data_IF_553650837694
#
_entry.id   IF_553650837694
#
_cell.length_a   1.000
_cell.length_b   1.000
_cell.length_c   1.000
_cell.angle_alpha   90.00
_cell.angle_beta   90.00
_cell.angle_gamma   90.00
#
_symmetry.space_group_name_H-M   'P 1'
#
loop_
_entity.id
_entity.type
_entity.pdbx_description
1 polymer ?
#
# COMPACT_ATOMS: atom_id res chain seq x y z
N UNK A 1 10.84 5.96 -38.22
CA UNK A 1 11.21 5.27 -37.06
C UNK A 1 9.88 5.39 -36.64
N UNK A 2 9.71 4.44 -35.63
CA UNK A 2 8.56 4.07 -34.95
C UNK A 2 8.15 5.57 -32.86
N UNK A 3 6.87 5.86 -33.29
CA UNK A 3 6.93 7.06 -32.73
C UNK A 3 6.50 6.75 -31.26
N UNK A 4 6.40 5.42 -30.36
CA UNK A 4 6.31 4.62 -29.53
C UNK A 4 7.28 3.15 -29.49
N UNK A 5 7.30 3.15 -27.90
CA UNK A 5 8.19 2.05 -27.52
C UNK A 5 6.84 1.09 -26.89
N UNK A 6 5.68 1.10 -26.23
CA UNK A 6 5.05 0.28 -26.26
C UNK A 6 3.59 0.85 -26.71
N UNK A 7 2.40 0.00 -26.96
CA UNK A 7 0.80 0.33 -27.37
C UNK A 7 0.11 -0.32 -26.68
N UNK A 8 -0.17 -0.01 -25.43
CA UNK A 8 -1.61 -1.24 -24.99
C UNK A 8 -3.14 -0.78 -25.76
N UNK A 9 -3.47 -1.68 -26.21
CA UNK A 9 -4.78 -1.34 -27.48
C UNK A 9 -5.96 -2.09 -26.95
N UNK A 10 -6.90 -1.07 -26.87
CA UNK A 10 -8.53 -1.34 -26.67
C UNK A 10 -8.68 -1.83 -25.02
N UNK A 11 -7.48 -1.48 -24.12
CA UNK A 11 -8.33 -1.84 -22.65
C UNK A 11 -9.12 -0.87 -22.14
N UNK A 12 -10.55 -1.11 -21.30
CA UNK A 12 -11.42 -0.63 -20.18
C UNK A 12 -10.23 0.19 -19.39
N UNK A 13 -9.93 1.19 -19.23
CA UNK A 13 -8.93 2.21 -18.82
C UNK A 13 -9.80 2.89 -17.89
N UNK A 14 -9.18 2.35 -16.08
CA UNK A 14 -10.05 2.89 -15.35
C UNK A 14 -9.27 3.73 -14.55
N UNK A 15 -9.19 5.20 -14.54
CA UNK A 15 -8.47 5.94 -13.81
C UNK A 15 -8.93 7.34 -12.98
N UNK A 16 -9.04 6.80 -11.65
CA UNK A 16 -10.61 7.65 -10.83
C UNK A 16 -9.44 9.46 -10.51
N UNK A 17 -8.14 9.73 -11.23
CA UNK A 17 -7.59 10.76 -10.65
C UNK A 17 -8.41 11.91 -11.95
N UNK A 18 -8.53 11.52 -13.01
CA UNK A 18 -8.89 11.62 -14.67
C UNK A 18 -10.28 11.81 -15.05
N UNK A 19 -11.22 11.39 -13.88
CA UNK A 19 -12.07 10.91 -14.01
C UNK A 19 -12.68 9.75 -15.32
N UNK A 20 -12.18 9.01 -15.68
CA UNK A 20 -12.15 8.44 -16.61
C UNK A 20 -12.34 6.87 -16.43
N UNK A 21 -13.08 6.08 -17.35
CA UNK A 21 -13.85 4.99 -17.11
C UNK A 21 -14.33 4.38 -18.41
N UNK A 22 -13.48 3.95 -19.37
CA UNK A 22 -13.69 3.32 -20.86
C UNK A 22 -12.82 3.18 -21.90
N UNK A 23 -12.99 2.79 -22.95
CA UNK A 23 -12.22 2.01 -23.69
C UNK A 23 -11.07 2.73 -24.72
N UNK A 24 -9.36 2.71 -24.27
CA UNK A 24 -8.81 3.71 -24.51
C UNK A 24 -7.70 2.89 -25.25
N UNK A 25 -6.62 3.84 -26.14
CA UNK A 25 -5.46 3.08 -26.28
C UNK A 25 -4.68 4.00 -25.61
N UNK A 26 -3.30 2.65 -24.88
CA UNK A 26 -2.25 4.17 -24.06
C UNK A 26 -0.79 4.03 -24.70
N UNK A 27 -0.66 4.90 -25.09
CA UNK A 27 1.13 4.75 -25.73
C UNK A 27 1.63 5.31 -24.93
N UNK A 28 3.27 4.23 -24.34
CA UNK A 28 4.46 4.59 -23.83
C UNK A 28 5.46 4.86 -24.39
N UNK A 29 6.74 5.97 -24.61
CA UNK A 29 7.72 6.45 -24.70
C UNK A 29 8.59 6.74 -23.58
N UNK A 30 9.77 6.21 -23.45
CA UNK A 30 11.14 6.50 -22.94
C UNK A 30 10.46 6.44 -21.03
N UNK A 31 9.69 5.14 -21.19
CA UNK A 31 9.29 5.17 -19.66
C UNK A 31 8.57 5.85 -19.55
N UNK A 32 7.54 6.87 -20.08
CA UNK A 32 6.36 7.58 -19.81
C UNK A 32 5.55 7.35 -20.59
N UNK A 33 4.10 8.22 -19.79
CA UNK A 33 2.93 7.56 -20.84
C UNK A 33 2.92 9.22 -21.73
N UNK A 34 2.61 8.74 -23.10
CA UNK A 34 3.00 9.08 -23.96
C UNK A 34 1.46 10.06 -23.98
N UNK A 35 0.74 9.20 -24.70
CA UNK A 35 -1.10 9.65 -24.89
C UNK A 35 -1.86 8.73 -24.24
N UNK A 36 -3.36 8.87 -24.23
CA UNK A 36 -4.11 7.88 -24.18
C UNK A 36 -5.16 8.38 -24.54
N UNK A 37 -5.70 7.52 -25.44
CA UNK A 37 -6.39 8.01 -26.89
C UNK A 37 -7.52 7.14 -27.28
N UNK A 38 -8.50 7.23 -28.15
CA UNK A 38 -9.72 6.23 -28.51
C UNK A 38 -8.77 5.25 -29.31
N UNK A 39 -8.11 5.58 -30.43
CA UNK A 39 -7.43 4.67 -31.23
C UNK A 39 -6.35 5.29 -31.39
N UNK A 40 -4.89 4.83 -31.19
CA UNK A 40 -3.75 5.07 -31.46
C UNK A 40 -3.19 3.69 -32.76
N UNK A 41 -2.84 4.35 -34.05
CA UNK A 41 -2.49 3.47 -35.32
C UNK A 41 -1.22 2.69 -34.55
N UNK A 42 -1.09 1.61 -35.22
CA UNK A 42 -0.45 0.14 -34.58
C UNK A 42 0.50 0.38 -35.03
N UNK A 43 0.96 0.70 -36.31
CA UNK A 43 2.33 1.10 -36.90
C UNK A 43 2.99 2.26 -36.14
N UNK A 44 2.75 3.20 -35.09
CA UNK A 44 3.57 3.65 -34.72
C UNK A 44 4.24 3.37 -33.62
N UNK A 45 3.93 1.65 -32.91
CA UNK A 45 4.63 1.02 -31.92
C UNK A 45 5.90 0.52 -32.76
N UNK A 46 6.42 0.37 -32.12
CA UNK A 46 7.47 -0.87 -32.00
C UNK A 46 7.00 -2.13 -31.19
N UNK A 47 6.25 -2.22 -30.30
CA UNK A 47 5.85 -3.04 -29.40
C UNK A 47 4.00 -2.78 -29.43
N UNK A 48 3.20 -3.52 -29.99
CA UNK A 48 1.98 -3.49 -29.79
C UNK A 48 1.09 -5.10 -29.19
N UNK A 49 0.59 -4.53 -27.93
CA UNK A 49 -0.05 -5.38 -27.08
C UNK A 49 -1.68 -5.87 -27.17
N UNK A 50 -2.42 -6.06 -28.16
CA UNK A 50 -3.85 -6.74 -27.97
C UNK A 50 -4.04 -6.76 -25.86
N UNK A 51 -4.75 -5.63 -25.50
CA UNK A 51 -5.09 -5.97 -24.11
C UNK A 51 -6.91 -5.53 -23.97
N UNK A 52 -7.31 -6.16 -24.99
CA UNK A 52 -9.24 -5.91 -25.10
C UNK A 52 -9.42 -6.76 -24.19
N UNK A 53 -10.58 -6.35 -23.36
CA UNK A 53 -11.31 -6.99 -22.59
C UNK A 53 -10.69 -7.01 -20.87
N UNK A 54 -9.82 -6.63 -20.84
CA UNK A 54 -8.52 -6.38 -19.52
C UNK A 54 -9.22 -4.46 -18.65
N UNK A 55 -8.82 -4.78 -17.67
CA UNK A 55 -9.00 -3.53 -17.28
C UNK A 55 -7.67 -2.66 -16.85
N UNK A 56 -7.87 -1.60 -17.23
CA UNK A 56 -5.97 -1.12 -16.93
C UNK A 56 -6.29 -0.13 -16.32
N UNK A 57 -5.43 -0.09 -14.98
CA UNK A 57 -5.71 1.18 -13.96
C UNK A 57 -3.77 1.66 -13.74
N UNK A 58 -3.88 2.99 -13.41
CA UNK A 58 -2.09 3.42 -12.96
C UNK A 58 -2.35 2.38 -12.10
N UNK A 59 -0.57 2.16 -12.11
CA UNK A 59 0.13 1.30 -11.13
C UNK A 59 -0.79 1.23 -9.28
N UNK A 60 -0.93 0.12 -8.87
CA UNK A 60 -1.31 0.42 -7.34
C UNK A 60 -0.20 0.90 -6.82
N UNK A 61 -0.89 1.55 -5.58
CA UNK A 61 0.20 2.10 -4.32
C UNK A 61 -0.25 0.97 -2.80
N UNK A 62 0.33 0.70 -2.91
CA UNK A 62 0.82 -0.26 -1.08
C UNK A 62 1.29 0.35 -0.67
N UNK A 63 0.64 1.38 0.54
CA UNK A 63 1.11 2.54 1.63
C UNK A 63 1.31 1.77 2.94
N UNK A 64 1.12 0.21 3.23
CA UNK A 64 1.43 -0.60 4.59
C UNK A 64 2.21 -1.64 3.64
N UNK A 65 2.89 -1.76 4.06
CA UNK A 65 3.82 -3.43 4.01
C UNK A 65 5.26 -3.32 4.44
N UNK A 66 5.79 -4.13 5.21
CA UNK A 66 7.19 -4.66 5.45
C UNK A 66 8.15 -5.43 4.31
N UNK A 67 8.88 -4.47 4.02
CA UNK A 67 9.96 -5.29 3.29
C UNK A 67 11.48 -4.82 3.68
N UNK A 68 11.90 -3.99 4.45
CA UNK A 68 13.38 -3.88 5.01
C UNK A 68 13.77 -5.41 5.52
N UNK A 69 14.79 -5.74 5.02
CA UNK A 69 15.65 -7.25 5.39
C UNK A 69 16.58 -6.70 6.32
N UNK A 70 16.52 -7.66 7.84
CA UNK A 70 17.54 -7.24 8.55
C UNK A 70 18.02 -8.61 8.94
N UNK A 71 19.23 -8.39 9.04
CA UNK A 71 20.46 -9.56 9.00
C UNK A 71 21.35 -8.78 10.23
N UNK A 72 21.81 -10.04 11.51
CA UNK A 72 20.74 -11.01 11.31
C UNK A 72 19.08 -11.33 11.67
N UNK A 73 18.65 -12.41 11.45
CA UNK A 73 16.95 -12.15 11.73
C UNK A 73 17.13 -12.47 13.41
N UNK A 74 16.26 -11.49 14.16
CA UNK A 74 16.00 -11.55 15.43
C UNK A 74 14.89 -12.61 15.76
N UNK A 75 15.03 -13.59 16.81
CA UNK A 75 14.00 -14.50 16.63
C UNK A 75 12.33 -13.43 16.96
N UNK A 76 12.53 -12.12 17.50
CA UNK A 76 11.02 -11.53 17.98
C UNK A 76 11.25 -10.31 17.26
N UNK A 77 11.97 -10.25 15.71
CA UNK A 77 11.23 -9.40 14.32
C UNK A 77 10.30 -9.77 13.83
N UNK A 78 10.24 -8.79 13.13
CA UNK A 78 9.01 -8.45 11.88
C UNK A 78 9.57 -9.30 10.61
N UNK A 79 9.20 -10.70 10.47
CA UNK A 79 9.11 -11.31 9.69
C UNK A 79 8.79 -11.01 7.96
N UNK A 80 10.04 -9.90 7.03
CA UNK A 80 9.71 -9.00 6.30
C UNK A 80 9.28 -10.00 5.04
N UNK A 81 9.09 -9.39 3.41
CA UNK A 81 9.08 -10.25 2.54
C UNK A 81 10.46 -9.23 1.95
N UNK A 82 10.15 -9.72 0.55
CA UNK A 82 11.09 -9.69 -0.56
C UNK A 82 9.74 -8.40 -1.46
N UNK A 83 10.03 -7.31 -1.62
CA UNK A 83 8.99 -6.19 -2.18
C UNK A 83 8.83 -6.59 -3.21
N UNK A 84 9.85 -6.38 -4.47
CA UNK A 84 10.15 -6.95 -6.25
C UNK A 84 9.26 -8.17 -6.26
N UNK A 85 9.50 -9.30 -5.54
CA UNK A 85 8.84 -10.67 -5.70
C UNK A 85 7.47 -10.87 -5.53
N UNK A 86 6.91 -9.99 -4.31
CA UNK A 86 5.55 -10.01 -4.07
C UNK A 86 5.05 -8.70 -4.29
N UNK A 87 5.15 -7.24 -4.78
CA UNK A 87 4.49 -6.85 -5.10
C UNK A 87 4.04 -6.64 -6.46
N UNK A 88 4.76 -6.81 -7.47
CA UNK A 88 5.07 -6.85 -8.97
C UNK A 88 3.62 -8.21 -9.49
N UNK A 89 3.32 -9.00 -8.64
CA UNK A 89 2.72 -10.15 -8.76
C UNK A 89 0.96 -9.54 -8.61
N UNK A 90 1.29 -8.41 -7.97
CA UNK A 90 -0.52 -8.19 -7.45
C UNK A 90 -0.49 -6.35 -8.29
N UNK A 91 -0.08 -6.01 -9.18
CA UNK A 91 0.21 -4.72 -10.23
C UNK A 91 0.33 -3.67 -8.64
N UNK A 92 1.29 -3.82 -7.74
CA UNK A 92 1.71 -2.52 -7.07
C UNK A 92 3.24 -2.53 -7.69
N UNK A 93 3.08 -1.23 -7.94
CA UNK A 93 4.56 0.19 -8.30
C UNK A 93 5.26 0.91 -7.77
N UNK A 94 4.31 1.25 -6.61
CA UNK A 94 4.89 2.05 -5.60
C UNK A 94 4.44 1.31 -4.28
N UNK A 95 5.09 1.09 -3.25
CA UNK A 95 5.18 0.64 -2.10
C UNK A 95 5.58 1.24 -0.67
N UNK A 96 5.01 1.47 0.43
CA UNK A 96 5.66 2.05 1.48
C UNK A 96 6.09 1.07 2.54
N UNK A 97 7.35 1.01 2.68
CA UNK A 97 7.95 0.50 4.62
C UNK A 97 6.79 0.94 5.54
N UNK A 98 6.29 0.49 6.26
CA UNK A 98 5.90 1.03 7.31
C UNK A 98 6.10 0.94 8.92
N UNK A 99 7.64 1.43 8.60
CA UNK A 99 8.54 1.57 10.01
C UNK A 99 8.72 0.46 10.55
N UNK A 100 9.39 -0.77 9.05
CA UNK A 100 10.06 -1.54 9.64
C UNK A 100 11.67 -1.02 10.26
N UNK A 101 12.27 -0.11 9.61
CA UNK A 101 13.26 0.12 9.61
C UNK A 101 12.96 1.60 10.58
N UNK A 102 14.02 2.25 11.46
CA UNK A 102 14.30 3.14 12.41
C UNK A 102 15.31 4.09 12.02
N UNK A 103 15.58 4.78 12.10
CA UNK A 103 16.70 5.58 12.03
C UNK A 103 18.42 4.83 12.02
N UNK A 104 18.24 4.45 12.94
CA UNK A 104 19.98 3.00 13.18
C UNK A 104 20.24 2.57 12.28
N UNK A 105 19.36 2.08 10.95
CA UNK A 105 19.48 0.95 9.83
C UNK A 105 18.95 1.78 8.33
N UNK A 106 18.12 3.08 8.44
CA UNK A 106 17.62 3.43 7.50
C UNK A 106 18.51 3.79 6.78
N UNK A 107 19.99 4.38 6.46
CA UNK A 107 21.11 4.11 5.05
C UNK A 107 21.08 3.34 4.47
N UNK A 108 21.21 2.20 5.34
CA UNK A 108 21.44 0.32 5.01
C UNK A 108 20.29 0.09 4.07
N UNK A 109 18.99 0.52 4.14
CA UNK A 109 17.84 0.19 3.98
C UNK A 109 18.04 0.97 2.71
N UNK A 110 17.98 2.20 2.69
CA UNK A 110 18.20 2.80 1.34
C UNK A 110 19.13 2.53 0.39
N UNK A 111 20.42 2.45 0.61
CA UNK A 111 21.23 1.75 0.19
C UNK A 111 20.94 0.27 -1.15
N UNK A 112 20.67 -0.41 0.05
CA UNK A 112 20.20 -1.98 -0.43
C UNK A 112 18.91 -2.00 -1.18
N UNK A 113 17.69 -1.51 -0.62
CA UNK A 113 16.82 -1.73 -0.83
C UNK A 113 16.12 -0.88 -1.56
N UNK A 114 15.77 0.76 -1.56
CA UNK A 114 15.08 1.43 -1.84
C UNK A 114 15.77 2.29 -2.96
N UNK A 115 17.22 2.16 -3.19
CA UNK A 115 17.89 2.39 -4.51
C UNK A 115 18.33 1.70 -5.08
N UNK A 116 17.79 0.63 -5.31
CA UNK A 116 18.28 -1.14 -5.90
C UNK A 116 17.03 -1.75 -6.44
N UNK A 117 15.90 -1.20 -6.16
CA UNK A 117 14.56 -1.88 -6.28
C UNK A 117 14.01 -1.52 -7.71
N UNK A 118 13.38 -2.13 -8.56
CA UNK A 118 12.89 -1.62 -10.01
C UNK A 118 11.22 -1.08 -9.15
N UNK A 119 10.97 -1.36 -8.21
CA UNK A 119 9.79 -1.46 -7.15
C UNK A 119 9.86 0.41 -6.61
N UNK A 120 8.97 1.58 -6.90
CA UNK A 120 9.22 2.19 -6.18
C UNK A 120 9.16 2.29 -4.84
N UNK A 121 10.60 2.37 -3.78
CA UNK A 121 10.29 1.99 -2.53
C UNK A 121 10.15 3.46 -1.10
N UNK A 122 9.31 3.13 -0.83
CA UNK A 122 9.31 4.41 0.56
C UNK A 122 9.02 3.98 1.62
N UNK A 123 9.54 5.26 2.24
CA UNK A 123 9.13 4.30 3.97
C UNK A 123 8.79 5.23 5.03
N UNK A 124 8.15 4.69 6.36
CA UNK A 124 8.03 5.81 7.38
C UNK A 124 9.28 5.08 8.43
N UNK A 125 10.10 5.94 8.81
CA UNK A 125 10.89 5.82 9.51
C UNK A 125 10.38 5.76 10.99
N UNK A 126 10.38 4.52 12.25
CA UNK A 126 10.00 4.31 12.95
C UNK A 126 11.09 5.63 13.87
N UNK A 127 9.69 5.68 15.04
CA UNK A 127 10.24 6.46 16.21
C UNK A 127 11.17 5.50 16.68
N UNK A 128 11.16 5.10 17.33
CA UNK A 128 12.20 4.27 17.69
C UNK A 128 13.57 3.46 16.51
N UNK A 129 14.59 3.76 17.30
CA UNK A 129 15.43 4.09 16.36
C UNK A 129 15.84 2.58 15.81
N UNK A 130 15.41 1.52 16.45
CA UNK A 130 15.88 0.06 15.89
C UNK A 130 14.60 -0.22 15.42
N UNK A 131 13.74 0.47 14.95
CA UNK A 131 12.60 -0.34 14.00
C UNK A 131 12.07 -1.39 15.08
N UNK A 132 10.87 -2.07 13.92
CA UNK A 132 10.60 -3.25 14.44
C UNK A 132 11.20 -4.66 14.29
N UNK A 133 12.55 -4.35 14.30
CA UNK A 133 13.75 -5.63 14.32
C UNK A 133 13.34 -6.23 15.54
N UNK A 134 13.12 -5.83 16.28
CA UNK A 134 12.41 -6.62 17.91
C UNK A 134 11.67 -5.67 18.48
N UNK A 135 10.81 -6.42 18.97
CA UNK A 135 9.56 -5.53 19.91
C UNK A 135 10.29 -4.58 21.23
N UNK A 136 11.52 -4.98 21.65
CA UNK A 136 12.53 -4.40 22.82
C UNK A 136 13.02 -2.45 22.22
N UNK A 137 12.97 -2.59 21.24
CA UNK A 137 13.04 -1.04 20.62
C UNK A 137 12.27 -0.24 20.79
N UNK A 138 11.18 -0.77 20.80
CA UNK A 138 9.92 -0.44 20.62
C UNK A 138 8.96 0.22 22.30
N UNK A 139 9.41 -0.57 22.51
CA UNK A 139 9.35 -0.45 24.63
C UNK A 139 10.23 -0.04 25.42
N UNK A 140 11.55 0.74 24.64
CA UNK A 140 12.39 1.25 25.32
C UNK A 140 12.79 3.03 24.90
N UNK A 141 12.06 3.96 25.80
CA UNK A 141 11.64 5.07 25.32
C UNK A 141 12.93 5.84 25.23
N UNK A 142 14.47 5.32 25.07
CA UNK A 142 15.66 6.06 24.79
C UNK A 142 16.00 6.05 23.52
N UNK A 143 15.25 4.99 22.58
CA UNK A 143 14.85 4.40 21.42
C UNK A 143 14.78 5.57 20.89
N UNK A 144 13.59 6.47 21.13
CA UNK A 144 12.19 7.60 20.46
C UNK A 144 13.39 8.86 20.18
N UNK A 145 13.60 8.89 19.40
CA UNK A 145 14.54 10.09 18.75
C UNK A 145 13.81 10.54 17.92
N UNK A 146 12.87 12.05 18.53
CA UNK A 146 12.48 12.47 17.03
C UNK A 146 13.22 13.38 16.44
N UNK A 147 14.21 14.26 17.00
CA UNK A 147 15.14 14.85 16.03
C UNK A 147 15.87 13.97 15.04
N UNK A 148 16.44 13.06 15.22
CA UNK A 148 17.12 11.95 14.27
C UNK A 148 16.09 11.42 13.64
N UNK A 149 14.67 11.24 13.60
CA UNK A 149 13.82 11.13 12.86
C UNK A 149 13.16 11.94 12.31
N UNK A 150 13.46 13.26 12.29
CA UNK A 150 12.75 14.15 11.64
C UNK A 150 13.91 14.60 10.88
N UNK A 151 15.08 14.81 11.15
CA UNK A 151 16.08 14.94 10.49
C UNK A 151 16.30 13.89 8.94
N UNK A 152 16.08 12.80 9.08
CA UNK A 152 16.08 11.43 8.00
C UNK A 152 15.42 11.97 7.44
N UNK A 153 13.70 12.04 7.57
CA UNK A 153 12.52 12.33 7.12
C UNK A 153 12.62 13.81 6.08
N UNK A 154 13.24 15.02 7.00
CA UNK A 154 13.31 15.80 6.24
C UNK A 154 14.75 15.87 5.09
N UNK A 155 15.62 14.65 5.00
CA UNK A 155 16.58 14.89 4.70
C UNK A 155 16.25 13.49 3.04
N UNK A 156 15.90 13.30 3.23
CA UNK A 156 15.42 12.11 1.91
C UNK A 156 13.68 11.85 2.05
N UNK A 157 13.65 12.45 0.48
CA UNK A 157 12.33 12.21 -0.09
C UNK A 157 11.70 10.90 0.24
N UNK A 158 12.25 9.75 0.13
CA UNK A 158 12.10 8.59 -0.12
C UNK A 158 10.81 8.17 1.14
N UNK A 159 11.45 9.20 2.16
CA UNK A 159 10.89 8.80 3.73
C UNK A 159 9.21 10.26 3.56
N UNK A 160 8.37 9.45 3.88
CA UNK A 160 7.33 9.45 3.72
C UNK A 160 6.52 10.42 5.00
N UNK A 161 6.62 9.62 6.28
CA UNK A 161 6.45 10.40 7.54
C UNK A 161 7.22 9.46 8.64
N UNK A 162 6.64 9.68 10.02
CA UNK A 162 6.77 8.64 10.71
C UNK A 162 6.03 7.45 11.12
N UNK A 163 6.60 6.55 11.77
CA UNK A 163 5.91 5.34 12.44
C UNK A 163 6.16 5.06 14.00
N UNK A 164 5.11 4.63 14.32
CA UNK A 164 4.65 4.08 16.03
C UNK A 164 3.87 3.51 15.85
N UNK A 165 4.52 1.81 16.48
CA UNK A 165 3.67 0.88 17.07
C UNK A 165 4.38 0.18 18.44
N UNK A 166 3.37 -0.63 18.98
CA UNK A 166 3.60 -1.64 19.92
C UNK A 166 3.67 -1.10 21.24
N UNK A 167 3.98 0.11 21.34
CA UNK A 167 4.48 0.57 22.79
C UNK A 167 3.60 0.16 23.63
N UNK A 168 4.35 -0.39 24.65
CA UNK A 168 3.30 -1.01 25.92
C UNK A 168 2.03 -1.04 26.14
N UNK A 169 2.55 -2.26 25.46
CA UNK A 169 0.97 -3.44 25.07
C UNK A 169 0.81 -4.43 26.72
N UNK A 170 -0.60 -3.87 26.72
CA UNK A 170 -1.37 -4.63 28.21
C UNK A 170 -0.22 -4.83 29.09
N UNK A 171 0.78 -3.93 29.48
CA UNK A 171 1.29 -3.39 30.31
C UNK A 171 1.29 -2.26 31.65
N UNK A 172 1.47 -2.33 32.85
CA UNK A 172 0.97 -1.25 33.68
C UNK A 172 1.36 0.02 32.98
N UNK A 173 1.05 1.44 33.58
CA UNK A 173 1.74 2.50 33.26
C UNK A 173 1.83 3.05 34.41
N UNK A 174 2.90 3.69 34.37
CA UNK A 174 3.71 4.18 35.14
C UNK A 174 4.57 5.41 35.08
N UNK A 175 5.37 6.22 36.01
CA UNK A 175 6.21 7.39 35.82
C UNK A 175 7.10 6.67 34.58
N UNK A 176 7.80 6.02 34.54
CA UNK A 176 9.03 5.41 33.34
C UNK A 176 8.38 4.99 32.36
N UNK A 177 6.66 4.58 32.01
CA UNK A 177 6.63 4.23 31.12
C UNK A 177 5.17 4.75 30.67
N UNK A 178 4.90 6.26 30.23
CA UNK A 178 3.53 7.13 30.38
C UNK A 178 3.09 6.70 28.86
N UNK A 179 1.81 6.39 29.31
CA UNK A 179 0.26 5.73 28.36
C UNK A 179 0.56 6.00 26.54
N UNK A 180 1.30 7.61 26.92
CA UNK A 180 1.34 8.10 25.42
C UNK A 180 3.02 8.52 24.49
N UNK A 181 3.91 8.21 25.56
CA UNK A 181 5.58 8.54 24.77
C UNK A 181 4.90 8.08 23.28
N UNK A 182 5.22 6.88 23.24
CA UNK A 182 5.92 6.64 21.81
C UNK A 182 4.90 8.18 20.75
N UNK A 183 3.49 8.25 20.71
CA UNK A 183 2.67 8.86 20.05
C UNK A 183 3.25 9.96 20.06
N UNK A 184 3.25 10.80 21.18
CA UNK A 184 4.14 12.08 21.55
C UNK A 184 4.80 12.14 20.97
N UNK A 185 5.99 11.41 20.76
CA UNK A 185 7.27 11.67 20.46
C UNK A 185 7.27 11.22 18.74
N UNK A 186 6.56 10.22 18.61
CA UNK A 186 5.92 10.28 17.05
C UNK A 186 5.46 11.62 16.00
N UNK A 187 4.73 12.37 17.31
CA UNK A 187 3.69 13.41 16.69
C UNK A 187 5.05 14.67 17.18
N UNK A 188 5.72 14.29 18.02
CA UNK A 188 6.77 15.62 17.66
C UNK A 188 7.74 15.56 16.59
N UNK A 189 8.33 14.62 16.19
CA UNK A 189 8.77 14.00 15.16
C UNK A 189 8.61 14.95 13.69
N UNK A 190 7.34 14.29 13.47
CA UNK A 190 6.03 14.56 12.66
C UNK A 190 5.83 16.38 12.26
N UNK A 191 5.80 16.87 13.56
CA UNK A 191 6.03 18.45 13.56
C UNK A 191 7.54 19.06 13.08
N UNK A 192 8.63 18.59 13.54
CA UNK A 192 9.83 18.74 12.99
C UNK A 192 10.01 18.85 11.82
N UNK A 193 9.78 17.89 11.09
CA UNK A 193 9.90 17.06 9.78
C UNK A 193 8.62 17.79 8.53
N UNK A 194 7.78 18.12 9.63
CA UNK A 194 6.37 18.57 8.40
C UNK A 194 5.39 17.88 7.47
N UNK A 195 5.69 16.34 8.23
CA UNK A 195 5.53 15.04 7.52
C UNK A 195 4.13 14.67 8.27
N UNK A 196 3.47 13.47 7.97
CA UNK A 196 2.50 12.51 8.56
C UNK A 196 3.38 12.05 9.39
N UNK A 197 2.21 11.38 10.46
CA UNK A 197 2.36 9.96 11.49
C UNK A 197 1.55 9.04 11.02
N UNK A 198 1.93 8.09 11.13
CA UNK A 198 1.19 6.65 10.70
C UNK A 198 1.31 6.09 12.16
N UNK A 199 0.42 5.87 13.15
CA UNK A 199 -0.05 5.06 14.39
C UNK A 199 -0.74 4.16 14.12
N UNK A 200 -0.15 2.50 14.80
CA UNK A 200 -0.61 1.51 15.01
C UNK A 200 -0.86 1.82 16.29
N UNK A 201 -1.52 1.25 17.43
CA UNK A 201 -2.09 1.14 17.97
C UNK A 201 -2.74 0.37 19.24
N UNK A 202 -2.44 0.22 20.52
CA UNK A 202 -3.25 -0.80 21.31
C UNK A 202 -4.04 0.26 22.22
N UNK A 203 -5.21 0.14 22.87
CA UNK A 203 -6.30 0.80 23.59
C UNK A 203 -5.37 0.31 25.43
N UNK A 204 -5.36 0.96 26.01
CA UNK A 204 -4.76 0.32 27.37
C UNK A 204 -5.56 1.06 28.71
N UNK A 205 -6.56 0.48 28.88
CA UNK A 205 -7.97 1.49 29.40
C UNK A 205 -7.41 1.26 31.05
N UNK A 206 -7.15 2.27 31.94
CA UNK A 206 -8.04 3.28 31.23
C UNK A 206 -7.49 4.45 30.94
N UNK A 207 -5.90 4.41 30.71
CA UNK A 207 -4.97 5.34 31.03
C UNK A 207 -5.03 5.79 29.08
N UNK A 208 -4.84 4.65 28.16
CA UNK A 208 -5.26 5.24 26.82
C UNK A 208 -5.94 4.55 26.12
N UNK A 209 -7.20 6.01 25.63
CA UNK A 209 -8.26 5.48 25.02
C UNK A 209 -7.93 5.59 23.48
N UNK A 210 -9.18 4.81 22.84
CA UNK A 210 -8.85 5.08 21.19
C UNK A 210 -9.51 6.24 20.86
N UNK A 211 -10.81 6.98 21.42
CA UNK A 211 -11.13 7.85 20.77
C UNK A 211 -10.00 9.31 21.41
N UNK A 212 -9.18 9.23 22.30
CA UNK A 212 -8.29 10.22 22.56
C UNK A 212 -7.01 10.08 21.37
N UNK A 213 -6.90 8.82 21.15
CA UNK A 213 -5.89 9.34 19.96
C UNK A 213 -6.20 9.68 18.72
N UNK A 214 -7.42 9.68 18.32
CA UNK A 214 -8.30 9.88 16.98
C UNK A 214 -8.88 11.70 16.92
N UNK A 215 -9.07 11.84 18.46
CA UNK A 215 -9.57 13.30 18.75
C UNK A 215 -8.44 14.36 18.95
N UNK A 216 -7.72 13.86 20.10
CA UNK A 216 -6.58 14.31 20.41
C UNK A 216 -5.23 14.02 20.37
N UNK A 217 -5.02 12.95 20.26
CA UNK A 217 -3.07 13.19 20.14
C UNK A 217 -2.82 12.95 18.37
N UNK A 218 -3.60 12.71 17.82
CA UNK A 218 -3.46 12.65 16.32
C UNK A 218 -3.49 13.86 15.19
N UNK A 219 -2.52 14.62 14.52
CA UNK A 219 -2.94 16.03 13.67
C UNK A 219 -3.55 15.50 12.67
N UNK A 220 -4.24 16.90 12.38
CA UNK A 220 -4.87 16.41 10.80
C UNK A 220 -3.73 16.31 9.50
N UNK A 221 -4.29 15.16 8.63
CA UNK A 221 -3.62 14.30 7.86
C UNK A 221 -2.24 13.43 8.80
N UNK A 222 -2.39 13.57 9.94
CA UNK A 222 -1.50 11.80 10.49
C UNK A 222 -2.43 10.56 10.64
N UNK A 223 -2.28 9.58 9.95
CA UNK A 223 -2.60 8.63 10.23
C UNK A 223 -2.89 7.82 10.99
N UNK A 224 -4.49 6.68 10.85
CA UNK A 224 -4.37 5.69 12.24
C UNK A 224 -4.40 5.01 10.95
N UNK A 225 -3.56 3.85 10.97
CA UNK A 225 -3.66 2.28 10.61
C UNK A 225 -4.46 1.44 11.26
N UNK A 226 -5.35 0.23 10.59
CA UNK A 226 -5.85 -0.78 11.26
C UNK A 226 -7.13 -0.41 11.64
N UNK A 227 -7.85 0.57 11.12
CA UNK A 227 -8.90 0.95 11.65
C UNK A 227 -10.20 -0.31 11.53
N UNK A 228 -10.39 -1.17 10.80
CA UNK A 228 -11.25 -2.51 11.13
C UNK A 228 -10.82 -3.77 12.18
N UNK A 229 -9.31 -3.21 12.66
CA UNK A 229 -8.76 -4.38 13.96
C UNK A 229 -10.21 -4.22 15.00
N UNK A 230 -10.09 -5.40 15.59
CA UNK A 230 -10.86 -5.49 16.67
C UNK A 230 -11.03 -4.81 18.24
N UNK A 231 -9.96 -4.64 18.61
CA UNK A 231 -9.79 -3.79 19.66
C UNK A 231 -10.24 -1.81 19.35
N UNK A 232 -10.49 -1.85 18.35
CA UNK A 232 -11.25 -0.29 18.21
C UNK A 232 -12.42 -0.44 18.29
N UNK A 233 -13.09 0.05 19.23
CA UNK A 233 -14.77 0.30 19.02
C UNK A 233 -15.07 1.18 18.23
N UNK A 234 -15.31 1.36 16.57
CA UNK A 234 -15.44 2.01 15.86
C UNK A 234 -17.11 1.94 15.65
N UNK A 235 -17.86 0.72 16.03
CA UNK A 235 -19.45 0.74 16.41
C UNK A 235 -19.65 0.51 17.14
N UNK A 236 -21.07 1.09 17.66
CA UNK A 236 -21.74 0.78 18.87
C UNK A 236 -22.66 -0.26 18.78
N UNK A 237 -23.08 -0.82 19.93
CA UNK A 237 -23.46 -1.86 20.58
C UNK A 237 -24.98 -1.99 19.16
N UNK A 238 -25.16 -1.32 18.63
CA UNK A 238 -26.41 -1.39 17.62
C UNK A 238 -25.80 -1.21 15.98
N UNK A 239 -24.63 -1.82 16.31
CA UNK A 239 -23.75 -1.75 15.16
C UNK A 239 -23.77 -0.32 14.41
N UNK A 240 -23.69 0.86 14.50
CA UNK A 240 -23.42 1.97 13.89
C UNK A 240 -22.57 2.73 14.09
N UNK A 241 -21.44 3.05 13.21
CA UNK A 241 -20.30 4.18 13.27
C UNK A 241 -20.69 5.10 14.34
N UNK A 242 -19.70 5.06 15.66
CA UNK A 242 -19.61 5.54 16.71
C UNK A 242 -19.48 7.02 16.14
N UNK A 243 -19.60 8.19 16.72
CA UNK A 243 -19.88 9.51 16.28
C UNK A 243 -18.23 10.07 16.14
N UNK A 244 -17.87 9.36 16.90
CA UNK A 244 -16.03 10.32 17.52
C UNK A 244 -15.31 9.71 15.93
N UNK A 245 -15.68 8.98 14.97
CA UNK A 245 -14.76 8.55 13.99
C UNK A 245 -15.26 9.67 13.04
N UNK A 246 -16.02 9.75 12.48
CA UNK A 246 -16.61 10.65 11.69
C UNK A 246 -16.29 12.49 12.21
N UNK A 247 -16.13 12.71 13.50
CA UNK A 247 -15.40 13.64 14.01
C UNK A 247 -13.40 14.07 13.84
N UNK A 248 -13.35 12.70 13.77
CA UNK A 248 -11.82 12.30 13.85
C UNK A 248 -11.85 12.72 12.33
N UNK A 249 -12.24 11.99 11.30
CA UNK A 249 -12.72 12.21 9.61
C UNK A 249 -12.43 13.79 9.42
N UNK A 250 -13.24 14.46 9.91
CA UNK A 250 -13.75 16.04 10.11
C UNK A 250 -12.74 16.56 10.48
N UNK A 251 -12.05 16.19 11.59
CA UNK A 251 -10.82 17.24 11.47
C UNK A 251 -9.63 16.92 10.83
N UNK A 252 -9.81 15.53 9.76
CA UNK A 252 -8.48 15.68 8.83
C UNK A 252 -7.15 14.36 9.32
N UNK A 253 -8.00 13.57 10.48
CA UNK A 253 -7.53 12.32 10.78
C UNK A 253 -7.68 11.36 9.67
N UNK A 254 -6.53 10.73 9.05
CA UNK A 254 -6.65 9.16 7.50
C UNK A 254 -7.08 8.35 8.20
N UNK A 255 -8.05 7.03 7.66
CA UNK A 255 -7.56 6.06 7.76
C UNK A 255 -7.33 5.20 7.45
N UNK A 256 -6.03 4.28 7.46
CA UNK A 256 -5.77 3.33 6.96
C UNK A 256 -6.01 1.93 7.26
N UNK A 257 -6.10 0.53 6.08
CA UNK A 257 -6.68 -0.13 6.25
C UNK A 257 -5.62 -0.74 6.93
N UNK A 258 -4.13 -0.94 6.63
CA UNK A 258 -3.31 -1.38 7.13
C UNK A 258 -4.22 -3.39 7.42
N UNK A 259 -4.37 -3.93 6.77
CA UNK A 259 -4.85 -5.10 6.48
C UNK A 259 -4.30 -6.38 7.69
N UNK A 260 -3.43 -6.86 7.86
CA UNK A 260 -1.92 -7.50 8.67
C UNK A 260 -2.85 -8.81 8.71
N UNK A 261 -2.28 -9.36 9.44
CA UNK A 261 -2.67 -11.16 9.76
C UNK A 261 -3.45 -11.17 11.20
N UNK A 262 -3.84 -10.06 11.61
CA UNK A 262 -4.27 -9.91 12.51
C UNK A 262 -5.32 -8.36 13.02
N UNK A 263 -5.02 -7.65 12.32
CA UNK A 263 -5.81 -5.81 12.02
C UNK A 263 -7.07 -5.95 11.34
N UNK A 264 -7.28 -6.71 10.91
CA UNK A 264 -9.11 -7.05 9.51
C UNK A 264 -10.15 -7.98 10.03
N UNK A 265 -11.28 -7.45 10.45
CA UNK A 265 -12.46 -8.02 10.73
C UNK A 265 -13.47 -7.96 9.84
N UNK A 266 -14.35 -8.70 9.25
CA UNK A 266 -15.72 -8.41 8.57
C UNK A 266 -16.42 -7.92 9.36
N UNK A 267 -16.60 -8.09 10.87
CA UNK A 267 -17.50 -7.84 11.59
C UNK A 267 -17.45 -6.26 12.03
N UNK A 268 -16.68 -5.30 11.89
CA UNK A 268 -16.39 -4.11 11.71
C UNK A 268 -16.48 -3.51 10.66
N UNK A 269 -15.89 -3.95 9.40
CA UNK A 269 -15.84 -3.57 7.97
C UNK A 269 -16.91 -3.32 7.39
N UNK A 270 -17.43 -4.93 7.69
CA UNK A 270 -19.00 -4.51 6.30
C UNK A 270 -19.72 -3.85 7.29
N UNK A 271 -20.15 -3.50 8.15
CA UNK A 271 -21.60 -2.81 8.95
C UNK A 271 -20.85 -1.29 8.70
N UNK A 272 -19.49 -0.92 8.97
CA UNK A 272 -18.98 0.13 8.21
C UNK A 272 -19.36 1.19 7.08
N UNK A 273 -18.58 -0.28 6.27
CA UNK A 273 -19.05 0.41 4.80
C UNK A 273 -20.69 0.49 4.28
N UNK A 274 -21.65 -0.46 5.13
CA UNK A 274 -23.06 -0.03 4.36
C UNK A 274 -23.43 1.34 4.90
N UNK A 275 -22.68 1.92 5.96
CA UNK A 275 -22.43 3.25 6.84
C UNK A 275 -22.13 4.32 5.83
N UNK A 276 -20.85 3.95 4.74
CA UNK A 276 -20.13 5.04 4.11
C UNK A 276 -18.96 5.42 4.46
N UNK A 277 -18.92 4.43 5.95
CA UNK A 277 -17.83 4.80 6.02
C UNK A 277 -16.56 3.84 5.94
N UNK A 278 -15.80 4.73 4.81
CA UNK A 278 -15.08 3.75 4.04
C UNK A 278 -13.12 4.21 4.71
N UNK A 279 -12.62 3.05 4.56
CA UNK A 279 -10.79 3.49 4.90
C UNK A 279 -10.51 4.39 3.61
N UNK A 280 -9.25 5.51 4.31
CA UNK A 280 -9.07 6.72 3.49
C UNK A 280 -7.90 5.46 2.36
N UNK A 281 -7.63 4.59 2.29
CA UNK A 281 -6.21 3.45 1.76
C UNK A 281 -6.90 2.27 2.11
N UNK A 282 -6.69 1.59 1.23
CA UNK A 282 -6.40 -0.10 1.40
C UNK A 282 -5.21 -0.49 0.79
N UNK A 283 -4.71 -0.83 2.44
CA UNK A 283 -3.59 -1.51 2.24
C UNK A 283 -3.26 -2.64 2.85
N UNK A 284 -2.47 -3.66 2.40
CA UNK A 284 -1.57 -4.87 2.93
C UNK A 284 -1.61 -5.14 4.35
N UNK A 285 -0.75 -4.11 4.75
CA UNK A 285 0.02 -4.62 6.07
C UNK A 285 0.79 -5.47 5.36
N UNK A 286 1.63 -6.12 4.47
CA UNK A 286 2.03 -7.48 4.07
C UNK A 286 3.39 -7.68 4.47
N UNK A 287 3.76 -8.82 5.54
CA UNK A 287 4.63 -9.18 5.78
C UNK A 287 4.74 -10.67 6.01
N UNK A 288 5.72 -11.91 5.99
CA UNK A 288 6.14 -13.04 5.55
C UNK A 288 4.82 -14.27 6.28
N UNK A 289 4.14 -13.27 7.07
CA UNK A 289 3.46 -14.66 7.85
C UNK A 289 2.11 -14.11 7.48
N UNK A 290 1.82 -13.03 6.95
CA UNK A 290 0.43 -13.46 6.30
C UNK A 290 0.13 -13.28 4.57
N UNK A 291 1.45 -13.42 3.73
CA UNK A 291 1.53 -13.86 2.67
C UNK A 291 0.63 -15.07 1.93
N UNK A 292 0.23 -16.42 2.98
CA UNK A 292 -0.32 -17.36 2.69
C UNK A 292 -1.20 -17.20 3.42
N UNK A 293 -2.13 -16.75 4.40
CA UNK A 293 -3.30 -15.86 5.09
C UNK A 293 -4.13 -14.91 4.46
N UNK A 294 -5.18 -14.14 5.19
CA UNK A 294 -5.63 -13.31 5.00
C UNK A 294 -5.39 -12.42 4.47
N UNK A 295 -4.12 -11.92 4.19
CA UNK A 295 -3.62 -10.97 3.31
C UNK A 295 -3.37 -11.42 2.21
N UNK A 296 -2.68 -12.48 1.55
CA UNK A 296 -2.13 -12.54 -0.05
C UNK A 296 -1.74 -11.81 -0.37
N UNK A 297 -2.46 -10.69 -1.16
CA UNK A 297 -1.94 -9.80 -1.96
C UNK A 297 -2.97 -8.58 -1.92
N UNK A 298 -2.45 -7.38 -2.51
CA UNK A 298 -3.48 -6.12 -2.22
C UNK A 298 -4.59 -6.45 -3.34
N UNK A 299 -4.28 -7.31 -4.69
CA UNK A 299 -5.43 -7.48 -5.47
C UNK A 299 -7.03 -8.82 -4.62
N UNK A 300 -6.16 -9.45 -3.75
CA UNK A 300 -6.85 -10.40 -2.91
C UNK A 300 -8.07 -9.00 -1.78
N UNK A 301 -6.74 -8.39 -1.12
CA UNK A 301 -7.64 -7.65 -0.37
C UNK A 301 -8.83 -6.63 -1.27
N UNK A 302 -8.52 -5.77 -2.30
CA UNK A 302 -9.60 -5.22 -3.19
C UNK A 302 -10.30 -6.33 -3.26
N UNK A 303 -10.41 -7.35 -3.28
CA UNK A 303 -11.95 -8.30 -3.99
C UNK A 303 -12.35 -8.34 -2.78
N UNK A 304 -11.99 -8.18 -1.75
CA UNK A 304 -12.67 -8.42 -0.20
C UNK A 304 -13.95 -7.40 -0.68
N UNK A 305 -13.40 -6.03 -0.43
CA UNK A 305 -14.22 -4.47 -0.56
C UNK A 305 -15.06 -4.45 -1.93
N UNK A 306 -14.66 -5.32 -2.87
CA UNK A 306 -15.65 -5.46 -4.39
C UNK A 306 -16.54 -6.09 -3.63
N UNK A 307 -16.28 -7.13 -2.89
CA UNK A 307 -17.45 -8.47 -2.08
C UNK A 307 -18.36 -7.60 -1.37
N UNK A 308 -17.87 -7.01 -0.44
CA UNK A 308 -18.87 -6.24 0.84
C UNK A 308 -19.14 -5.28 0.08
N UNK A 309 -19.16 -4.80 -0.97
CA UNK A 309 -20.11 -3.87 -1.88
C UNK A 309 -19.60 -2.43 -2.09
N UNK A 310 -18.10 -2.29 -1.85
CA UNK A 310 -17.54 -0.79 -2.35
C UNK A 310 -17.51 -0.66 -3.85
N UNK A 311 -17.67 -0.12 -4.60
CA UNK A 311 -17.84 0.58 -5.92
C UNK A 311 -16.31 0.40 -6.31
N UNK A 312 -16.13 -0.17 -7.98
CA UNK A 312 -14.48 -0.45 -8.13
C UNK A 312 -13.77 0.97 -8.34
N UNK A 313 -14.61 1.81 -8.45
CA UNK A 313 -13.57 3.00 -8.65
C UNK A 313 -13.51 3.93 -7.28
N UNK A 314 -13.99 3.52 -6.45
CA UNK A 314 -13.58 3.36 -5.05
C UNK A 314 -12.79 2.73 -4.73
N UNK A 315 -12.47 1.38 -4.82
CA UNK A 315 -11.36 0.42 -4.75
C UNK A 315 -10.11 0.84 -5.10
N UNK A 316 -10.41 1.09 -6.80
CA UNK A 316 -9.34 1.89 -7.43
C UNK A 316 -8.67 3.00 -6.70
N UNK A 317 -9.32 4.05 -6.78
CA UNK A 317 -9.13 5.64 -6.11
C UNK A 317 -8.39 5.23 -4.50
N UNK A 318 -8.50 4.10 -4.07
CA UNK A 318 -7.73 4.25 -2.51
C UNK A 318 -6.73 3.41 -2.70
N UNK A 319 -6.15 2.59 -4.04
CA UNK A 319 -5.17 1.87 -4.00
C UNK A 319 -4.34 2.58 -4.94
N UNK A 320 -4.53 4.12 -5.95
CA UNK A 320 -4.12 4.85 -6.87
C UNK A 320 -3.31 5.80 -5.90
N UNK A 321 -4.64 7.02 -6.27
CA UNK A 321 -4.32 8.22 -6.72
C UNK A 321 -4.33 9.09 -4.76
N UNK A 322 -5.18 8.04 -3.67
CA UNK A 322 -5.60 8.44 -2.58
C UNK A 322 -4.32 8.23 -1.62
N UNK A 323 -2.88 7.09 -1.61
CA UNK A 323 -2.62 6.80 -1.24
C UNK A 323 -1.79 7.50 -1.53
N UNK A 324 -1.28 8.30 -2.94
CA UNK A 324 -0.03 8.59 -3.53
C UNK A 324 0.03 10.56 -2.83
N UNK A 325 -1.44 11.29 -3.16
CA UNK A 325 -1.95 11.97 -2.39
C UNK A 325 -1.26 12.69 -0.68
N UNK A 326 -1.72 11.04 -0.11
CA UNK A 326 -1.32 10.88 1.63
C UNK A 326 0.15 11.02 1.90
N UNK A 327 1.08 10.43 0.81
CA UNK A 327 2.50 10.43 1.21
C UNK A 327 3.30 11.74 0.33
N UNK A 328 1.89 12.42 -0.12
CA UNK A 328 2.96 13.76 -1.08
C UNK A 328 3.50 13.19 -1.93
N UNK A 329 3.33 12.14 -2.97
CA UNK A 329 3.99 12.21 -4.36
C UNK A 329 2.61 11.79 -5.20
N UNK A 330 1.97 13.22 -5.42
CA UNK A 330 0.94 13.25 -6.32
C UNK A 330 1.32 12.70 -8.13
N UNK A 331 2.64 12.55 -7.99
CA UNK A 331 3.12 11.68 -9.38
C UNK A 331 2.57 10.56 -9.54
N UNK A 332 2.30 9.51 -8.55
CA UNK A 332 2.11 8.33 -8.59
C UNK A 332 0.41 8.38 -8.94
N UNK A 333 -0.23 7.14 -8.88
CA UNK A 333 -1.70 6.83 -9.26
C UNK A 333 -2.45 7.45 -10.29
N UNK A 334 -1.77 7.99 -11.11
CA UNK A 334 -2.45 8.45 -12.22
C UNK A 334 -1.58 7.93 -13.85
N UNK A 335 -2.53 8.46 -15.29
CA UNK A 335 -2.05 7.93 -15.94
C UNK A 335 -1.96 8.92 -17.36
N UNK A 336 -1.85 10.65 -16.91
CA UNK A 336 -1.34 11.34 -17.16
C UNK A 336 -0.29 11.60 -17.98
N UNK A 337 -0.36 11.58 -19.40
CA UNK A 337 0.70 12.26 -20.37
C UNK A 337 2.08 13.12 -19.46
N UNK A 338 2.99 12.21 -19.86
CA UNK A 338 4.02 12.73 -18.93
C UNK A 338 4.75 11.96 -17.41
N UNK A 339 3.67 11.44 -17.06
CA UNK A 339 3.78 10.58 -16.09
C UNK A 339 4.82 9.58 -16.25
N UNK A 340 5.12 8.80 -15.55
CA UNK A 340 6.07 7.24 -15.38
C UNK A 340 5.09 6.44 -16.01
N UNK A 341 4.79 5.62 -16.54
CA UNK A 341 4.55 4.64 -17.34
C UNK A 341 4.40 3.51 -16.07
N UNK A 342 3.43 3.41 -15.33
CA UNK A 342 3.22 2.59 -14.25
C UNK A 342 1.39 2.33 -14.36
N UNK A 343 1.71 0.90 -14.28
CA UNK A 343 0.59 0.34 -14.95
C UNK A 343 -0.15 -0.69 -14.11
N UNK A 344 -1.19 -1.18 -14.11
CA UNK A 344 -1.95 -2.21 -13.70
C UNK A 344 -2.68 -2.97 -14.68
N UNK A 345 -2.57 -3.79 -15.07
CA UNK A 345 -3.34 -5.04 -16.19
C UNK A 345 -4.06 -5.80 -15.28
N UNK A 346 -5.40 -5.85 -15.14
CA UNK A 346 -6.06 -6.64 -14.75
C UNK A 346 -7.68 -7.17 -14.69
N UNK A 347 -7.65 -8.84 -15.01
CA UNK A 347 -8.53 -9.21 -15.18
C UNK A 347 -9.64 -9.37 -13.73
N UNK A 348 -10.76 -8.88 -13.79
CA UNK A 348 -12.45 -8.88 -13.13
C UNK A 348 -12.58 -10.57 -13.40
N UNK A 349 -12.00 -11.22 -12.94
CA UNK A 349 -12.71 -12.82 -12.44
C UNK A 349 -14.35 -13.33 -11.81
N UNK A 350 -15.47 -13.45 -12.22
CA UNK A 350 -16.66 -14.17 -11.82
C UNK A 350 -16.85 -15.22 -11.66
N UNK A 351 -17.00 -15.55 -10.91
CA UNK A 351 -16.72 -17.07 -10.07
C UNK A 351 -17.78 -17.59 -8.68
N UNK A 352 -16.98 -18.46 -7.79
CA UNK A 352 -17.39 -18.86 -6.60
C UNK A 352 -15.91 -18.71 -5.95
N UNK A 353 -15.87 -17.79 -5.13
CA UNK A 353 -14.91 -16.98 -4.09
C UNK A 353 -15.27 -16.95 -2.48
N UNK A 354 -13.83 -17.48 -2.01
CA UNK A 354 -14.42 -17.19 -0.17
C UNK A 354 -12.87 -16.24 0.10
N UNK A 355 -13.25 -15.09 1.17
CA UNK A 355 -12.22 -14.64 2.04
C UNK A 355 -12.33 -14.74 3.30
N UNK A 356 -10.95 -14.50 3.73
CA UNK A 356 -10.75 -15.05 5.15
C UNK A 356 -10.56 -13.48 5.90
N UNK A 357 -10.96 -13.27 7.18
CA UNK A 357 -10.55 -11.96 7.92
C UNK A 357 -9.26 -12.73 8.95
N UNK A 358 -9.05 -11.83 9.58
CA UNK A 358 -7.99 -11.99 10.70
C UNK A 358 -8.53 -13.29 12.18
N UNK A 359 -9.83 -12.74 12.15
CA UNK A 359 -10.72 -13.78 13.02
C UNK A 359 -11.09 -14.88 12.47
N UNK A 360 -10.73 -15.75 11.72
CA UNK A 360 -10.80 -16.75 10.74
C UNK A 360 -12.83 -16.80 10.41
N UNK A 361 -13.17 -15.84 10.30
CA UNK A 361 -14.55 -15.61 9.60
C UNK A 361 -13.84 -15.57 8.13
N UNK A 362 -15.64 -16.34 7.24
CA UNK A 362 -15.46 -16.22 6.20
C UNK A 362 -16.29 -14.61 5.14
N UNK A 363 -16.02 -14.76 4.46
CA UNK A 363 -16.52 -14.05 3.12
C UNK A 363 -17.15 -14.37 1.92
N UNK A 364 -18.51 -14.88 1.74
CA UNK A 364 -18.29 -15.40 0.31
C UNK A 364 -18.46 -14.19 -0.47
N UNK A 365 -17.79 -14.69 -1.93
CA UNK A 365 -17.90 -13.26 -3.28
C UNK A 365 -17.80 -13.87 -4.45
N UNK A 366 -17.92 -13.30 -5.69
CA UNK A 366 -18.32 -13.83 -6.68
C UNK A 366 -17.57 -12.55 -7.87
N UNK A 367 -16.34 -12.11 -7.27
CA UNK A 367 -15.60 -11.26 -8.16
C UNK A 367 -14.61 -11.59 -7.70
N UNK A 368 -13.48 -11.70 -8.17
CA UNK A 368 -11.85 -11.68 -7.55
C UNK A 368 -11.10 -10.89 -8.91
N UNK A 369 -10.65 -9.89 -8.28
CA UNK A 369 -9.29 -9.16 -9.05
C UNK A 369 -8.10 -10.04 -9.62
N UNK A 370 -7.74 -10.49 -10.15
CA UNK A 370 -6.20 -11.45 -11.12
C UNK A 370 -5.07 -10.30 -11.71
N UNK A 371 -3.91 -10.08 -11.43
CA UNK A 371 -3.03 -9.09 -12.38
C UNK A 371 -2.33 -10.32 -13.60
N UNK A 372 -3.01 -9.19 -14.81
CA UNK A 372 -2.15 -10.17 -15.85
C UNK A 372 -1.18 -9.59 -16.56
N UNK A 373 -1.10 -8.14 -16.08
CA UNK A 373 0.63 -7.48 -16.12
C UNK A 373 0.59 -6.18 -15.59
N UNK A 374 2.18 -6.19 -14.91
CA UNK A 374 2.24 -5.30 -14.40
C UNK A 374 3.37 -4.21 -15.35
N UNK A 375 3.42 -3.14 -15.46
CA UNK A 375 4.20 -2.54 -16.14
C UNK A 375 4.84 -1.36 -15.18
N UNK A 376 6.08 -1.23 -15.07
CA UNK A 376 6.91 -0.02 -14.03
C UNK A 376 8.21 0.82 -14.87
N UNK A 377 7.27 1.77 -14.86
CA UNK A 377 8.17 2.78 -15.71
C UNK A 377 8.40 2.53 -17.84
N UNK A 378 7.45 2.05 -17.73
CA UNK A 378 7.45 1.26 -19.50
C UNK A 378 8.16 0.07 -19.28
N UNK A 379 8.58 -0.65 -18.35
CA UNK A 379 9.12 -2.04 -18.45
C UNK A 379 7.71 -2.83 -18.09
N UNK A 380 7.93 -3.97 -18.88
CA UNK A 380 6.83 -5.11 -18.14
C UNK A 380 7.56 -5.67 -17.45
N UNK A 381 7.16 -5.90 -16.15
CA UNK A 381 8.08 -6.57 -14.72
C UNK A 381 7.42 -7.87 -14.52
N UNK A 382 5.80 -8.02 -15.05
CA UNK A 382 5.26 -9.06 -14.75
C UNK A 382 4.18 -9.52 -15.88
N UNK A 383 4.33 -10.64 -16.43
CA UNK A 383 3.52 -11.20 -17.67
C UNK A 383 3.28 -12.76 -17.63
N UNK A 384 2.24 -12.99 -16.97
CA UNK A 384 2.39 -14.83 -16.44
C UNK A 384 1.27 -15.42 -17.54
N UNK A 385 1.09 -14.03 -18.28
CA UNK A 385 -0.02 -14.45 -19.61
C UNK A 385 0.68 -14.75 -20.71
N UNK A 386 1.74 -14.31 -20.95
CA UNK A 386 3.04 -13.98 -21.82
C UNK A 386 2.19 -12.71 -22.97
N UNK A 387 2.01 -12.28 -22.90
CA UNK A 387 0.77 -11.06 -23.24
C UNK A 387 1.79 -10.59 -24.38
N UNK A 388 1.75 -10.66 -26.18
CA UNK A 388 2.89 -10.16 -27.46
C UNK A 388 4.25 -10.91 -26.76
N UNK A 389 4.31 -11.96 -26.66
CA UNK A 389 4.97 -12.78 -27.18
C UNK A 389 4.65 -13.92 -28.05
N UNK A 390 5.47 -14.54 -29.07
CA UNK A 390 5.31 -15.05 -30.02
C UNK A 390 4.97 -16.56 -29.85
N UNK A 391 4.00 -17.32 -30.05
CA UNK A 391 3.68 -18.74 -30.04
C UNK A 391 5.03 -19.34 -29.97
N UNK A 392 5.19 -20.46 -29.53
CA UNK A 392 7.03 -21.17 -29.56
C UNK A 392 6.72 -21.82 -31.17
N UNK A 393 6.14 -22.33 -31.41
CA UNK A 393 6.60 -22.49 -33.15
C UNK A 393 7.03 -21.23 -33.91
N UNK A 394 6.91 -19.87 -33.49
CA UNK A 394 7.05 -18.90 -34.30
C UNK A 394 8.28 -17.92 -34.14
N UNK A 395 8.70 -18.69 -32.75
CA UNK A 395 9.59 -17.77 -32.18
C UNK A 395 11.09 -17.93 -32.64
N UNK A 396 11.53 -16.44 -33.11
CA UNK A 396 12.81 -16.48 -33.56
C UNK A 396 14.06 -17.12 -33.05
N UNK A 397 14.85 -17.50 -33.94
CA UNK A 397 15.84 -18.54 -33.38
C UNK A 397 17.00 -18.06 -32.02
N UNK A 398 17.19 -16.42 -32.05
CA UNK A 398 17.52 -15.68 -31.19
C UNK A 398 16.57 -15.87 -29.70
N UNK A 399 15.48 -16.35 -29.59
CA UNK A 399 15.14 -16.79 -28.42
C UNK A 399 15.25 -18.56 -28.03
N UNK A 400 15.92 -19.28 -28.99
CA UNK A 400 17.04 -20.08 -28.71
C UNK A 400 18.27 -20.40 -27.55
N UNK A 401 18.56 -19.11 -27.71
CA UNK A 401 19.74 -19.07 -26.73
C UNK A 401 19.02 -18.23 -25.14
N UNK A 402 19.03 -18.72 -23.96
CA UNK A 402 18.76 -18.11 -22.50
C UNK A 402 19.08 -16.83 -22.35
N UNK A 403 17.64 -16.10 -22.51
CA UNK A 403 17.99 -14.28 -22.18
C UNK A 403 19.16 -14.66 -20.81
N UNK A 404 20.60 -13.64 -20.84
CA UNK A 404 21.14 -13.01 -19.92
C UNK A 404 20.08 -13.13 -18.45
N UNK A 405 20.90 -13.76 -17.19
CA UNK A 405 20.33 -13.54 -16.16
C UNK A 405 20.49 -11.88 -16.03
N UNK A 406 18.66 -11.18 -15.51
CA UNK A 406 19.06 -10.09 -16.13
C UNK A 406 19.70 -9.18 -14.49
#
# INVERSE_FOLDING_TARGET
MKKYNLILKGARVLDPSQDVDGEFDIAVKDGKISSMEKQIPAEEGEQVLDVRGYLLTPGLVDMHCHIYPRFPFEEDGLPTIQGDAHMFQSGVTACVDAGTCGSRDFLQFKEHVIDRSPLKVFAFVNIASGGMVNLESEQDRKEFQPEIAAAIAGTYDCVVGIKTAHYWVGRPVDKEHPAWESVDRAVEAGKLCGKPVMADFQPNLPWRTYPELILEKLRPGDIHTHVYAQQFPILDAEGKVQEHMYRARDRGVIFDLGHGAGSFWFRNAVPALRQGFYPDTISTDLYLDNVNGPVINLLHIMSKYLNMGMPLKEVIYRTTKRPAEIIGHEELGDLKAGRDADIALLDIREGRFGFADAGHASLKGNRKLECIMTIRGGRIVYNPMAIGMPEWENAPSAYWESPGVL
#
